data_IF_566565678523
#
_entry.id   IF_566565678523
#
_cell.length_a   1.000
_cell.length_b   1.000
_cell.length_c   1.000
_cell.angle_alpha   90.00
_cell.angle_beta   90.00
_cell.angle_gamma   90.00
#
_symmetry.space_group_name_H-M   'P 1'
#
loop_
_entity.id
_entity.type
_entity.pdbx_description
1 polymer ?
#
# COMPACT_ATOMS: atom_id res chain seq x y z
N UNK A 1 -3.12 -43.06 9.13
CA UNK A 1 -3.62 -41.36 9.06
C UNK A 1 -2.59 -40.65 9.25
N UNK A 2 -1.95 -39.60 8.87
CA UNK A 2 -1.25 -38.61 9.40
C UNK A 2 -1.36 -37.55 8.44
N UNK A 3 -1.99 -36.71 7.97
CA UNK A 3 -2.37 -35.52 7.18
C UNK A 3 -1.83 -34.25 7.72
N UNK A 4 -0.55 -34.50 7.34
CA UNK A 4 0.47 -33.04 7.56
C UNK A 4 -0.70 -32.47 6.56
N UNK A 5 -1.01 -31.25 7.42
CA UNK A 5 -1.43 -29.92 6.84
C UNK A 5 -1.19 -28.94 7.77
N UNK A 6 -0.04 -28.63 7.56
CA UNK A 6 0.28 -27.27 8.68
C UNK A 6 1.40 -26.42 7.45
N UNK A 7 0.18 -25.77 6.16
CA UNK A 7 0.60 -24.73 5.32
C UNK A 7 -0.06 -23.35 5.33
N UNK A 8 -1.00 -23.02 6.11
CA UNK A 8 -1.76 -21.65 6.31
C UNK A 8 -1.30 -20.73 7.38
N UNK A 9 0.05 -20.95 8.24
CA UNK A 9 0.22 -20.19 8.93
C UNK A 9 0.94 -18.92 8.16
N UNK A 10 1.48 -18.98 6.99
CA UNK A 10 2.78 -18.26 6.73
C UNK A 10 2.33 -17.39 5.61
N UNK A 11 0.93 -17.27 4.90
CA UNK A 11 0.36 -16.59 3.84
C UNK A 11 -0.29 -15.04 4.66
N UNK A 12 -0.60 -15.57 5.79
CA UNK A 12 -1.53 -14.18 6.33
C UNK A 12 -0.63 -12.95 6.70
N UNK A 13 0.99 -13.38 7.13
CA UNK A 13 1.62 -12.20 8.12
C UNK A 13 1.98 -11.77 6.60
N UNK A 14 1.63 -11.78 5.13
CA UNK A 14 2.63 -11.56 3.83
C UNK A 14 1.26 -11.05 2.62
N UNK A 15 0.44 -10.02 3.28
CA UNK A 15 -0.29 -9.34 2.37
C UNK A 15 0.24 -7.96 2.40
N UNK A 16 1.48 -8.19 1.29
CA UNK A 16 2.08 -7.19 1.43
C UNK A 16 1.90 -5.96 0.42
N UNK A 17 0.46 -6.20 -0.33
CA UNK A 17 0.06 -5.41 -1.65
C UNK A 17 -1.06 -4.47 -0.91
N UNK A 18 -1.38 -4.31 0.55
CA UNK A 18 -2.50 -3.81 0.67
C UNK A 18 -1.84 -2.34 1.56
N UNK A 19 -1.01 -2.00 1.53
CA UNK A 19 0.18 -1.12 1.17
C UNK A 19 0.53 -0.71 0.23
N UNK A 20 -0.61 0.17 -0.44
CA UNK A 20 -0.58 1.32 -0.32
C UNK A 20 -1.47 1.88 -1.45
N UNK A 21 -2.84 2.23 -1.03
CA UNK A 21 -4.19 3.16 -1.56
C UNK A 21 -3.49 3.85 -1.30
N UNK A 22 -3.29 5.04 -2.21
CA UNK A 22 -3.09 6.70 -1.90
C UNK A 22 -4.24 7.50 -1.42
N UNK A 23 -4.76 7.15 0.08
CA UNK A 23 -5.46 8.73 0.49
C UNK A 23 -4.26 9.54 0.84
N UNK A 24 -3.04 9.19 1.32
CA UNK A 24 -2.32 10.60 1.41
C UNK A 24 -0.85 9.84 1.21
N UNK A 25 -0.35 9.38 0.45
CA UNK A 25 1.16 9.47 -0.19
C UNK A 25 1.50 10.48 -1.04
N UNK A 26 2.12 11.38 -0.79
CA UNK A 26 2.34 12.73 -1.33
C UNK A 26 3.13 11.93 -2.57
N UNK A 27 2.66 12.95 -3.74
CA UNK A 27 3.14 11.76 -5.00
C UNK A 27 4.58 12.04 -5.68
N UNK A 28 5.27 12.60 -4.34
CA UNK A 28 6.98 13.23 -5.43
C UNK A 28 7.80 12.25 -4.19
N UNK A 29 7.58 11.45 -3.34
CA UNK A 29 8.25 10.95 -2.39
C UNK A 29 8.19 9.34 -2.17
N UNK A 30 9.54 8.50 -2.27
CA UNK A 30 9.27 7.37 -1.64
C UNK A 30 9.92 6.98 -0.37
N UNK A 31 9.03 6.09 0.12
CA UNK A 31 8.83 5.64 1.44
C UNK A 31 9.25 4.33 2.07
N UNK A 32 10.23 4.57 3.02
CA UNK A 32 10.46 3.47 3.57
C UNK A 32 9.89 3.29 5.00
N UNK A 33 9.50 2.47 5.34
CA UNK A 33 8.96 2.04 6.49
C UNK A 33 9.75 0.80 6.98
N UNK A 34 9.64 0.69 8.14
CA UNK A 34 10.95 -0.03 8.85
C UNK A 34 10.02 -0.42 10.35
N UNK A 35 9.54 -1.48 10.42
CA UNK A 35 8.34 -1.80 11.39
C UNK A 35 9.17 -3.03 12.66
N UNK A 36 8.31 -3.41 13.68
CA UNK A 36 8.68 -4.05 14.91
C UNK A 36 7.38 -4.48 14.97
N UNK A 37 6.80 -5.91 15.50
CA UNK A 37 5.81 -6.16 16.03
C UNK A 37 5.21 -7.48 16.89
N UNK A 38 4.20 -7.52 16.97
CA UNK A 38 3.75 -9.00 17.39
C UNK A 38 2.97 -9.66 16.61
N UNK A 39 3.14 -10.50 16.46
CA UNK A 39 1.40 -11.24 15.66
C UNK A 39 1.39 -12.91 16.52
N UNK A 40 0.06 -13.20 16.18
CA UNK A 40 -0.55 -14.40 16.50
C UNK A 40 -0.93 -14.87 15.82
N UNK A 41 -0.54 -16.06 14.83
CA UNK A 41 -1.10 -16.84 13.66
C UNK A 41 -2.41 -18.12 14.28
N UNK A 42 -3.40 -18.32 13.63
CA UNK A 42 -4.60 -19.33 14.06
C UNK A 42 -4.51 -20.37 13.00
N UNK A 43 -4.34 -21.50 13.28
CA UNK A 43 -4.71 -22.35 12.09
C UNK A 43 -5.65 -22.86 11.37
N UNK A 44 -5.84 -22.95 10.41
CA UNK A 44 -7.23 -23.61 9.52
C UNK A 44 -8.11 -24.18 10.32
N UNK A 45 -9.74 -23.70 10.64
CA UNK A 45 -10.59 -24.38 10.83
C UNK A 45 -10.25 -26.46 10.75
N UNK A 46 -10.27 -26.97 11.60
CA UNK A 46 -10.30 -28.26 11.21
C UNK A 46 -8.78 -28.94 10.97
N UNK A 47 -7.83 -28.41 11.75
CA UNK A 47 -6.76 -28.74 11.70
C UNK A 47 -6.03 -29.11 13.24
N UNK A 48 -5.14 -29.99 13.00
CA UNK A 48 -4.59 -30.26 14.52
C UNK A 48 -3.57 -29.28 14.44
N UNK A 49 -3.40 -28.33 14.12
CA UNK A 49 -2.15 -27.52 14.72
C UNK A 49 -2.32 -26.71 15.56
N UNK A 50 -1.21 -25.96 16.33
CA UNK A 50 -1.87 -25.02 17.31
C UNK A 50 -1.50 -23.70 16.95
N UNK A 51 -2.05 -22.72 17.52
CA UNK A 51 -1.85 -21.02 17.52
C UNK A 51 -0.38 -20.99 18.11
N UNK A 52 0.24 -20.15 17.14
CA UNK A 52 1.90 -19.97 17.25
C UNK A 52 1.95 -18.48 17.54
N UNK A 53 2.81 -17.83 18.20
CA UNK A 53 2.95 -16.19 18.38
C UNK A 53 4.49 -16.02 17.86
N UNK A 54 4.48 -14.90 16.92
CA UNK A 54 5.85 -14.30 16.41
C UNK A 54 5.88 -12.65 16.82
N UNK A 55 7.09 -12.35 17.42
CA UNK A 55 7.34 -11.19 17.13
C UNK A 55 8.27 -11.38 15.73
N UNK A 56 7.65 -9.79 15.31
CA UNK A 56 7.90 -9.68 13.79
C UNK A 56 8.73 -8.82 13.22
N UNK A 57 9.55 -8.36 13.10
CA UNK A 57 10.56 -7.35 11.88
C UNK A 57 10.51 -7.44 10.46
N UNK A 58 10.26 -5.91 9.85
CA UNK A 58 10.04 -5.84 8.77
C UNK A 58 10.76 -4.50 7.74
N UNK A 59 10.90 -4.80 6.86
CA UNK A 59 11.30 -3.63 5.93
C UNK A 59 10.89 -3.28 4.53
N UNK A 60 9.87 -1.95 4.59
CA UNK A 60 9.06 -2.21 3.17
C UNK A 60 9.43 -0.27 2.70
N UNK A 61 9.72 -0.78 1.22
CA UNK A 61 9.88 0.97 0.50
C UNK A 61 8.91 0.70 -0.75
N UNK A 62 8.17 2.05 -0.65
CA UNK A 62 7.44 1.88 -2.03
C UNK A 62 7.26 3.26 -2.36
N UNK A 63 6.85 3.39 -4.31
CA UNK A 63 7.30 4.64 -4.19
C UNK A 63 5.48 4.89 -4.97
N UNK A 64 4.56 6.10 -5.35
CA UNK A 64 3.06 6.36 -6.35
C UNK A 64 3.68 7.89 -6.62
N UNK A 65 2.80 7.57 -8.11
CA UNK A 65 2.54 8.15 -8.75
C UNK A 65 1.13 8.79 -8.42
N UNK A 66 0.58 10.11 -8.65
CA UNK A 66 -0.45 10.77 -8.58
C UNK A 66 -1.75 9.81 -9.13
N UNK A 67 -1.05 8.96 -10.49
CA UNK A 67 -2.32 7.91 -11.35
C UNK A 67 -2.38 6.77 -10.66
N UNK A 68 -2.02 6.78 -9.38
CA UNK A 68 -1.95 5.51 -9.05
C UNK A 68 -1.16 4.44 -9.45
N UNK A 69 0.12 4.49 -10.12
CA UNK A 69 0.91 3.93 -10.90
C UNK A 69 2.01 3.80 -9.74
N UNK A 70 3.07 3.12 -9.36
CA UNK A 70 3.90 2.68 -8.30
C UNK A 70 4.70 1.20 -8.72
N UNK A 71 5.59 1.55 -7.53
CA UNK A 71 6.83 0.29 -7.34
C UNK A 71 6.64 -0.36 -5.87
N UNK A 72 6.80 -1.09 -5.44
CA UNK A 72 7.06 -1.78 -3.82
C UNK A 72 8.32 -3.02 -4.35
N UNK A 73 8.40 -3.21 -2.62
CA UNK A 73 9.22 -4.01 -2.44
C UNK A 73 9.14 -3.90 -0.29
N UNK A 74 9.33 -5.29 -0.21
CA UNK A 74 9.49 -5.25 1.01
C UNK A 74 10.26 -7.23 1.96
N UNK A 75 10.59 -6.72 3.11
CA UNK A 75 11.24 -8.15 2.89
C UNK A 75 10.76 -7.85 4.83
N UNK A 76 10.46 -9.30 5.33
CA UNK A 76 9.88 -9.41 6.82
C UNK A 76 10.24 -11.02 7.33
N UNK A 77 10.66 -11.03 8.83
CA UNK A 77 11.00 -11.98 9.52
C UNK A 77 10.37 -12.25 10.65
N UNK A 78 9.73 -13.30 11.16
CA UNK A 78 9.35 -13.78 12.28
C UNK A 78 9.73 -14.77 12.79
N UNK A 79 9.95 -14.64 14.20
CA UNK A 79 10.68 -15.32 15.18
C UNK A 79 9.49 -15.89 16.28
N UNK A 80 9.70 -17.23 16.46
CA UNK A 80 8.78 -17.65 17.58
C UNK A 80 9.61 -18.22 18.62
N UNK A 81 9.23 -18.58 20.05
CA UNK A 81 9.64 -19.63 21.04
C UNK A 81 8.83 -21.06 20.87
N UNK A 82 7.89 -20.99 20.04
CA UNK A 82 6.74 -22.28 19.54
C UNK A 82 7.83 -23.27 19.05
N UNK A 83 8.22 -24.40 19.68
CA UNK A 83 8.97 -25.18 19.54
C UNK A 83 7.97 -26.17 18.30
N UNK A 84 6.58 -25.69 18.04
CA UNK A 84 5.73 -26.57 16.97
C UNK A 84 5.61 -25.60 15.84
N UNK A 85 5.99 -24.51 15.83
CA UNK A 85 6.61 -23.69 14.99
C UNK A 85 7.42 -23.25 14.39
N UNK A 86 7.84 -22.69 12.91
CA UNK A 86 9.12 -22.37 12.52
C UNK A 86 9.25 -20.71 12.40
N UNK A 87 10.34 -20.24 12.73
CA UNK A 87 11.01 -19.03 12.18
C UNK A 87 10.55 -18.61 10.72
N UNK A 88 10.11 -17.71 10.14
CA UNK A 88 10.26 -17.96 8.68
C UNK A 88 11.21 -16.29 8.26
N UNK A 89 11.22 -16.60 7.01
CA UNK A 89 10.89 -15.14 6.81
C UNK A 89 10.79 -15.06 4.69
N UNK A 90 10.16 -13.83 4.60
CA UNK A 90 9.84 -13.91 3.36
C UNK A 90 9.79 -11.79 2.80
N UNK A 91 10.02 -12.48 1.29
CA UNK A 91 10.09 -10.87 0.36
C UNK A 91 9.20 -10.99 -0.70
N UNK A 92 9.14 -9.89 -1.29
CA UNK A 92 8.25 -9.79 -2.34
C UNK A 92 8.62 -8.46 -2.93
N UNK A 93 9.02 -7.74 -4.43
CA UNK A 93 8.60 -7.28 -5.45
C UNK A 93 7.85 -6.92 -6.30
N UNK A 94 6.69 -5.57 -6.27
CA UNK A 94 5.96 -5.38 -7.33
C UNK A 94 5.72 -4.41 -7.71
N UNK A 95 4.95 -3.99 -8.79
CA UNK A 95 4.31 -2.73 -9.30
C UNK A 95 3.36 -2.89 -9.65
N UNK A 96 2.69 -2.05 -9.98
CA UNK A 96 1.25 -1.33 -10.93
C UNK A 96 1.49 -0.02 -11.47
N UNK A 97 0.93 -0.36 -12.55
CA UNK A 97 0.82 0.76 -13.65
C UNK A 97 -0.61 0.68 -14.18
N UNK A 98 -1.11 2.27 -13.77
CA UNK A 98 -2.36 2.67 -14.10
C UNK A 98 -2.09 3.70 -15.52
N UNK A 99 -2.67 3.25 -16.48
CA UNK A 99 -2.89 4.40 -17.76
C UNK A 99 -4.19 4.63 -18.35
N UNK A 100 -4.40 5.48 -18.76
CA UNK A 100 -5.61 6.24 -19.38
C UNK A 100 -5.42 5.62 -21.23
N UNK A 101 -6.93 5.07 -21.41
CA UNK A 101 -6.85 4.83 -23.03
C UNK A 101 -7.54 5.41 -23.73
N UNK A 102 -7.80 6.96 -23.18
CA UNK A 102 -8.88 7.71 -24.11
C UNK A 102 -10.28 7.54 -23.72
N UNK A 103 -10.55 8.65 -23.19
CA UNK A 103 -11.97 8.86 -22.85
C UNK A 103 -12.45 8.35 -21.23
N UNK A 104 -13.29 7.86 -21.14
CA UNK A 104 -13.70 7.44 -19.79
C UNK A 104 -12.57 5.96 -19.35
N UNK A 105 -11.81 5.59 -20.41
CA UNK A 105 -11.38 3.55 -20.33
C UNK A 105 -9.71 3.99 -19.75
N UNK A 106 -9.75 3.21 -19.09
CA UNK A 106 -8.58 3.07 -17.81
C UNK A 106 -8.19 1.09 -17.63
N UNK A 107 -6.78 1.44 -18.06
CA UNK A 107 -6.19 -0.12 -17.64
C UNK A 107 -5.47 0.11 -16.69
N UNK A 108 -5.24 -0.86 -15.99
CA UNK A 108 -3.83 -1.76 -14.87
C UNK A 108 -3.77 -2.98 -15.07
N UNK A 109 -2.58 -2.78 -14.60
CA UNK A 109 -1.41 -3.93 -14.61
C UNK A 109 -1.01 -3.89 -13.18
N UNK A 110 -1.00 -5.21 -12.87
CA UNK A 110 -0.23 -5.34 -11.54
C UNK A 110 0.92 -6.70 -11.95
N UNK A 111 1.91 -6.39 -11.35
CA UNK A 111 2.42 -7.50 -11.20
C UNK A 111 2.77 -7.61 -9.94
N UNK A 112 3.54 -9.08 -9.47
CA UNK A 112 4.18 -9.22 -8.18
C UNK A 112 5.05 -10.55 -8.15
N UNK A 113 6.32 -10.49 -7.47
CA UNK A 113 7.17 -12.07 -7.44
C UNK A 113 7.44 -11.67 -5.99
N UNK A 114 7.23 -12.69 -5.04
CA UNK A 114 7.59 -13.13 -3.73
C UNK A 114 7.74 -14.83 -3.70
N UNK A 115 8.50 -14.65 -2.70
CA UNK A 115 9.24 -15.99 -1.82
C UNK A 115 8.93 -15.96 -0.66
N UNK A 116 8.66 -17.42 0.16
CA UNK A 116 8.93 -17.06 1.56
C UNK A 116 9.82 -18.18 2.00
N UNK A 117 10.29 -18.36 3.43
CA UNK A 117 10.60 -19.61 3.95
C UNK A 117 9.97 -19.73 5.21
N UNK A 118 9.89 -20.93 5.22
CA UNK A 118 9.35 -21.22 6.92
C UNK A 118 10.53 -22.33 7.39
N UNK A 119 11.31 -22.11 8.68
CA UNK A 119 11.98 -22.92 9.34
C UNK A 119 11.66 -24.34 10.08
N UNK A 120 12.26 -24.99 10.84
CA UNK A 120 12.15 -25.80 11.66
C UNK A 120 11.10 -25.87 12.48
N UNK A 121 9.97 -26.68 12.79
CA UNK A 121 10.00 -28.01 12.37
C UNK A 121 9.28 -28.56 10.96
N UNK A 122 8.99 -27.41 10.01
CA UNK A 122 8.12 -27.24 9.14
C UNK A 122 8.94 -26.68 7.75
N UNK A 123 9.85 -26.67 7.28
CA UNK A 123 11.10 -26.37 6.34
C UNK A 123 10.13 -26.24 5.00
N UNK A 124 9.74 -25.27 4.61
CA UNK A 124 8.54 -24.81 3.01
C UNK A 124 9.04 -23.59 2.59
N UNK A 125 9.52 -23.88 1.33
CA UNK A 125 9.86 -22.48 0.68
C UNK A 125 9.19 -22.41 -0.32
N UNK A 126 8.63 -21.21 -1.09
CA UNK A 126 8.38 -20.93 -2.26
C UNK A 126 9.07 -19.88 -3.09
N UNK A 127 8.79 -19.67 -4.42
CA UNK A 127 9.28 -18.66 -4.98
C UNK A 127 8.09 -18.66 -6.24
N UNK A 128 7.32 -17.58 -6.52
CA UNK A 128 5.80 -17.44 -7.02
C UNK A 128 5.63 -16.24 -7.63
N UNK A 129 4.87 -15.81 -8.70
CA UNK A 129 4.62 -14.84 -9.32
C UNK A 129 3.68 -14.29 -9.53
N UNK A 130 3.01 -12.95 -9.09
CA UNK A 130 1.11 -13.35 -10.39
C UNK A 130 1.52 -11.59 -10.85
N UNK A 131 0.18 -11.51 -11.54
CA UNK A 131 -0.11 -10.76 -12.20
C UNK A 131 -1.56 -10.97 -12.53
N UNK A 132 -2.09 -9.49 -12.51
CA UNK A 132 -3.40 -8.61 -13.09
C UNK A 132 -3.91 -8.07 -14.41
N UNK A 133 -4.36 -7.76 -15.33
CA UNK A 133 -4.39 -6.50 -16.10
C UNK A 133 -6.08 -6.62 -15.72
N UNK A 134 -6.53 -5.25 -15.85
CA UNK A 134 -7.78 -4.55 -15.21
C UNK A 134 -8.15 -4.19 -16.45
N UNK A 135 -9.21 -3.47 -16.82
CA UNK A 135 -10.21 -2.81 -18.17
C UNK A 135 -10.88 -2.15 -17.26
N UNK A 136 -11.41 -0.99 -17.00
CA UNK A 136 -12.48 -0.27 -16.37
C UNK A 136 -12.88 1.17 -17.18
N UNK A 137 -14.14 1.00 -17.03
CA UNK A 137 -15.15 2.48 -17.46
C UNK A 137 -15.34 3.60 -16.10
N UNK A 138 -14.40 4.98 -16.08
CA UNK A 138 -14.65 5.77 -15.04
C UNK A 138 -15.96 6.93 -15.75
N UNK A 139 -16.81 6.57 -14.52
CA UNK A 139 -18.34 7.57 -14.51
C UNK A 139 -17.52 8.40 -13.11
N UNK A 140 -17.34 9.58 -13.08
CA UNK A 140 -17.18 10.31 -11.74
C UNK A 140 -16.43 9.84 -11.04
N UNK A 141 -16.63 9.60 -9.60
CA UNK A 141 -16.11 8.72 -8.47
C UNK A 141 -16.43 6.96 -8.67
N UNK A 142 -16.74 6.45 -9.84
CA UNK A 142 -17.02 5.37 -9.96
C UNK A 142 -16.19 4.63 -10.91
N UNK A 143 -16.09 3.03 -10.92
CA UNK A 143 -15.25 2.56 -11.64
C UNK A 143 -16.17 1.07 -12.05
N UNK A 144 -16.53 0.87 -13.06
CA UNK A 144 -16.83 -0.03 -13.67
C UNK A 144 -16.08 -1.16 -14.57
N UNK A 145 -15.56 -2.40 -14.26
CA UNK A 145 -14.51 -3.41 -15.39
C UNK A 145 -15.23 -4.30 -15.02
N UNK A 146 -13.51 -5.32 -15.37
CA UNK A 146 -13.33 -6.73 -15.02
C UNK A 146 -11.74 -6.80 -14.89
N UNK A 147 -11.31 -8.13 -14.44
CA UNK A 147 -9.88 -8.19 -14.65
C UNK A 147 -9.85 -9.62 -15.12
N UNK A 148 -8.43 -9.59 -14.90
CA UNK A 148 -7.82 -10.95 -15.50
C UNK A 148 -6.76 -11.35 -14.32
N UNK A 149 -6.75 -11.97 -14.04
CA UNK A 149 -5.50 -12.70 -13.16
C UNK A 149 -4.67 -13.91 -12.94
N UNK A 150 -3.42 -14.11 -13.14
CA UNK A 150 -3.29 -15.60 -12.68
C UNK A 150 -1.47 -15.21 -12.57
N UNK A 151 -0.78 -16.94 -12.09
CA UNK A 151 0.57 -16.64 -11.70
C UNK A 151 0.89 -18.17 -11.54
N UNK A 152 2.36 -17.77 -11.55
CA UNK A 152 2.75 -19.33 -11.52
C UNK A 152 4.13 -19.37 -10.53
N UNK A 153 4.47 -20.52 -9.98
CA UNK A 153 5.56 -20.55 -9.31
C UNK A 153 6.16 -22.01 -8.86
N UNK A 154 6.94 -22.16 -7.50
CA UNK A 154 7.22 -23.32 -6.93
C UNK A 154 7.35 -23.06 -5.75
N UNK A 155 6.73 -24.58 -5.21
CA UNK A 155 7.16 -24.68 -3.72
C UNK A 155 7.70 -26.09 -3.18
N UNK A 156 8.19 -25.98 -2.50
CA UNK A 156 8.75 -27.24 -1.79
C UNK A 156 9.16 -27.43 0.01
N UNK A 157 8.23 -28.64 0.36
CA UNK A 157 8.24 -28.87 1.59
C UNK A 157 9.20 -30.13 1.64
N UNK A 158 9.50 -30.12 2.72
CA UNK A 158 10.46 -31.07 3.13
C UNK A 158 10.11 -31.59 4.48
N UNK A 159 9.89 -33.10 4.35
CA UNK A 159 9.86 -33.54 6.21
C UNK A 159 11.29 -34.33 6.30
N UNK A 160 10.96 -34.22 7.67
CA UNK A 160 12.27 -34.42 8.45
C UNK A 160 11.33 -35.97 9.60
N UNK A 161 11.96 -37.10 9.54
CA UNK A 161 11.47 -38.24 10.30
C UNK A 161 12.89 -38.84 11.22
N UNK A 162 13.14 -38.21 12.22
CA UNK A 162 14.94 -38.61 12.60
C UNK A 162 15.86 -38.18 11.66
N UNK A 163 16.69 -39.25 10.99
CA UNK A 163 17.89 -38.60 10.07
C UNK A 163 17.63 -38.29 8.86
N UNK A 164 16.45 -39.58 8.01
CA UNK A 164 15.75 -39.31 6.97
C UNK A 164 14.98 -38.01 6.69
N UNK A 165 15.09 -37.32 5.50
CA UNK A 165 14.45 -36.09 5.15
C UNK A 165 14.13 -36.66 3.55
N UNK A 166 12.80 -35.95 3.45
CA UNK A 166 12.07 -35.95 1.70
C UNK A 166 11.61 -34.67 1.52
N UNK A 167 12.10 -34.27 0.26
CA UNK A 167 11.79 -33.04 -0.04
C UNK A 167 10.34 -33.47 -1.01
N UNK A 168 9.50 -32.55 -1.18
CA UNK A 168 7.91 -32.53 -2.03
C UNK A 168 7.83 -31.59 -2.65
N UNK A 169 8.37 -31.69 -3.93
CA UNK A 169 8.04 -30.07 -4.95
C UNK A 169 6.84 -30.75 -5.45
N UNK A 170 6.25 -28.88 -5.35
CA UNK A 170 4.90 -28.40 -6.20
C UNK A 170 5.40 -27.31 -7.33
N UNK A 171 4.90 -27.80 -8.78
CA UNK A 171 4.81 -26.70 -9.53
C UNK A 171 3.30 -25.70 -8.89
N UNK A 172 2.89 -24.63 -9.10
CA UNK A 172 2.05 -24.16 -8.84
C UNK A 172 1.49 -22.84 -9.84
N UNK A 173 0.23 -23.05 -10.32
CA UNK A 173 0.03 -22.51 -11.25
C UNK A 173 -1.50 -22.41 -10.49
N UNK A 174 -1.97 -21.01 -11.36
CA UNK A 174 -3.30 -20.29 -11.36
C UNK A 174 -3.88 -19.44 -12.26
N UNK A 175 -4.80 -19.20 -13.29
CA UNK A 175 -5.66 -18.46 -13.58
C UNK A 175 -7.42 -18.34 -13.42
N UNK A 176 -7.15 -16.99 -13.92
CA UNK A 176 -9.14 -16.61 -13.55
C UNK A 176 -9.38 -15.20 -13.85
N UNK A 177 -10.22 -14.87 -13.31
CA UNK A 177 -11.06 -13.07 -13.40
C UNK A 177 -12.31 -13.43 -13.24
N UNK A 178 -12.45 -12.00 -13.57
CA UNK A 178 -14.46 -11.59 -12.84
C UNK A 178 -14.24 -10.17 -12.82
N UNK A 179 -15.98 -9.46 -13.01
CA UNK A 179 -16.10 -8.14 -12.56
C UNK A 179 -15.71 -7.70 -11.54
N UNK A 180 -15.07 -6.30 -11.70
CA UNK A 180 -15.65 -5.53 -10.55
C UNK A 180 -16.02 -4.27 -10.51
N UNK A 181 -16.26 -3.32 -9.06
CA UNK A 181 -16.80 -2.05 -9.32
C UNK A 181 -15.94 -1.29 -7.86
N UNK A 182 -15.71 -0.37 -8.43
CA UNK A 182 -14.86 0.50 -7.14
C UNK A 182 -15.57 2.03 -6.79
N UNK A 183 -16.48 2.44 -6.31
CA UNK A 183 -16.43 3.72 -5.32
C UNK A 183 -15.36 4.27 -5.06
N UNK A 184 -14.90 6.16 -5.44
CA UNK A 184 -13.66 6.52 -5.12
C UNK A 184 -14.15 7.55 -4.53
N UNK A 185 -14.26 8.20 -3.23
CA UNK A 185 -14.47 9.81 -2.55
C UNK A 185 -13.38 10.28 -1.88
N UNK A 186 -13.01 11.24 -1.23
CA UNK A 186 -12.26 11.82 -0.96
C UNK A 186 -11.59 11.24 0.23
N UNK A 187 -12.13 10.63 1.28
CA UNK A 187 -12.02 10.34 2.11
C UNK A 187 -11.88 8.31 2.42
N UNK A 188 -12.79 7.95 1.31
CA UNK A 188 -12.61 6.11 1.39
C UNK A 188 -12.64 5.78 -0.13
N UNK A 189 -13.02 4.72 0.13
CA UNK A 189 -12.96 3.57 -1.03
C UNK A 189 -13.78 2.61 -1.01
N UNK A 190 -14.53 2.14 -1.64
CA UNK A 190 -15.41 0.85 -1.41
C UNK A 190 -14.79 -0.03 -2.68
N UNK A 191 -14.47 -1.33 -2.90
CA UNK A 191 -14.28 -1.52 -3.49
C UNK A 191 -15.33 -3.07 -3.68
N UNK A 192 -15.81 -3.93 -4.47
CA UNK A 192 -16.88 -4.98 -4.73
C UNK A 192 -16.32 -5.89 -6.36
N UNK A 193 -15.76 -6.96 -5.73
CA UNK A 193 -15.52 -7.86 -6.90
C UNK A 193 -15.86 -9.06 -6.73
N UNK A 194 -16.13 -10.22 -7.81
CA UNK A 194 -16.31 -11.26 -7.85
C UNK A 194 -15.32 -11.84 -9.03
N UNK A 195 -15.24 -13.60 -8.59
CA UNK A 195 -14.14 -14.25 -9.48
C UNK A 195 -14.20 -15.51 -9.43
N UNK A 196 -14.07 -16.16 -10.42
CA UNK A 196 -13.75 -17.35 -10.90
C UNK A 196 -12.35 -17.82 -11.46
N UNK A 197 -11.40 -18.59 -10.49
CA UNK A 197 -9.61 -18.84 -10.52
C UNK A 197 -9.86 -20.11 -10.78
N UNK A 198 -8.85 -21.25 -11.50
CA UNK A 198 -8.82 -22.22 -11.63
C UNK A 198 -7.53 -22.41 -11.16
N UNK A 199 -6.80 -23.52 -10.22
CA UNK A 199 -5.54 -23.99 -9.98
C UNK A 199 -5.36 -25.85 -10.16
N UNK A 200 -4.10 -25.75 -9.55
CA UNK A 200 -3.83 -27.43 -9.93
C UNK A 200 -4.71 -27.91 -8.47
N UNK A 201 -4.84 -26.94 -7.49
CA UNK A 201 -5.91 -27.55 -6.22
C UNK A 201 -7.74 -27.57 -6.67
N UNK A 202 -8.07 -27.22 -7.77
CA UNK A 202 -9.02 -27.30 -8.37
C UNK A 202 -9.77 -25.63 -8.68
N UNK A 203 -11.28 -25.28 -9.05
CA UNK A 203 -11.91 -24.28 -9.01
C UNK A 203 -12.23 -23.66 -7.76
N UNK A 204 -12.03 -21.93 -7.55
CA UNK A 204 -12.47 -21.31 -6.37
C UNK A 204 -13.14 -20.56 -6.76
N UNK A 205 -13.84 -19.66 -6.22
CA UNK A 205 -14.73 -18.76 -6.70
C UNK A 205 -14.85 -17.51 -5.51
N UNK A 206 -15.17 -16.30 -5.75
CA UNK A 206 -14.88 -15.73 -4.45
C UNK A 206 -15.92 -14.24 -5.06
N UNK A 207 -16.75 -13.85 -3.62
CA UNK A 207 -17.43 -12.15 -3.75
C UNK A 207 -16.44 -11.73 -2.45
N UNK A 208 -16.33 -10.21 -2.54
CA UNK A 208 -15.32 -9.92 -1.80
C UNK A 208 -16.08 -8.37 -1.98
N UNK A 209 -16.09 -7.95 -0.51
CA UNK A 209 -15.76 -6.16 -0.10
C UNK A 209 -14.64 -5.70 0.33
N UNK A 210 -13.82 -4.57 -0.21
CA UNK A 210 -12.79 -3.98 0.58
C UNK A 210 -13.27 -2.37 0.88
N UNK A 211 -12.58 -2.02 1.91
CA UNK A 211 -13.31 -0.80 2.00
C UNK A 211 -11.52 0.08 2.63
N UNK A 212 -11.32 0.71 2.39
CA UNK A 212 -10.59 2.11 2.58
C UNK A 212 -11.26 3.55 3.15
N UNK A 213 -10.99 3.31 4.02
CA UNK A 213 -11.12 4.71 4.93
C UNK A 213 -10.14 5.90 5.72
N UNK A 214 -10.29 7.16 5.68
CA UNK A 214 -9.28 8.15 5.93
C UNK A 214 -10.30 8.91 7.20
N UNK A 215 -10.60 8.34 8.75
CA UNK A 215 -10.80 8.44 9.90
C UNK A 215 -10.33 9.46 10.66
N UNK A 216 -10.29 10.64 10.68
CA UNK A 216 -9.52 11.88 11.92
C UNK A 216 -7.58 11.58 12.00
N UNK A 217 -7.54 11.13 9.93
CA UNK A 217 -5.97 10.84 10.10
C UNK A 217 -5.28 9.45 10.55
N UNK A 218 -6.26 8.40 11.09
CA UNK A 218 -6.14 6.83 11.11
C UNK A 218 -6.92 6.35 9.58
N UNK A 219 -5.97 5.55 9.09
CA UNK A 219 -6.17 5.00 7.82
C UNK A 219 -7.00 2.94 8.65
N UNK A 220 -8.34 3.25 7.97
CA UNK A 220 -9.15 2.05 7.91
C UNK A 220 -9.07 1.16 7.12
N UNK A 221 -8.63 -0.08 7.07
CA UNK A 221 -8.71 -1.22 5.75
C UNK A 221 -9.67 -1.93 6.36
N UNK A 222 -10.55 -2.46 5.49
CA UNK A 222 -11.38 -3.99 6.24
C UNK A 222 -11.64 -4.56 4.62
N UNK A 223 -11.58 -5.92 4.72
CA UNK A 223 -12.53 -6.71 4.03
C UNK A 223 -13.00 -8.10 4.20
N UNK A 224 -14.01 -8.05 3.07
CA UNK A 224 -14.88 -9.63 3.88
C UNK A 224 -15.11 -10.22 2.20
N UNK A 225 -15.16 -11.65 2.36
CA UNK A 225 -15.11 -12.53 1.72
C UNK A 225 -15.68 -13.66 1.63
N UNK A 226 -16.86 -14.37 0.68
CA UNK A 226 -17.23 -15.68 0.40
C UNK A 226 -16.51 -16.27 -0.24
N UNK A 227 -15.90 -17.76 0.09
CA UNK A 227 -15.30 -18.17 -0.88
C UNK A 227 -16.54 -20.00 -0.85
N UNK A 228 -16.38 -19.69 -2.29
CA UNK A 228 -16.48 -21.46 -2.74
C UNK A 228 -15.25 -22.06 -3.04
N UNK A 229 -14.92 -23.15 -2.38
CA UNK A 229 -12.97 -23.52 -2.56
C UNK A 229 -13.34 -24.99 -2.71
N UNK A 230 -12.30 -25.65 -3.16
CA UNK A 230 -12.51 -27.42 -3.51
C UNK A 230 -12.29 -28.08 -2.12
N UNK A 231 -12.37 -27.41 -0.62
CA UNK A 231 -12.47 -28.15 0.57
C UNK A 231 -13.90 -27.80 1.02
N UNK A 232 -14.58 -26.62 0.59
CA UNK A 232 -15.72 -26.23 1.26
C UNK A 232 -16.33 -24.95 1.41
N UNK A 233 -17.06 -24.34 1.27
CA UNK A 233 -17.46 -22.58 1.70
C UNK A 233 -16.82 -22.19 2.75
N UNK A 234 -16.28 -20.99 2.44
CA UNK A 234 -15.28 -20.03 3.57
C UNK A 234 -15.95 -18.72 3.61
N UNK A 235 -16.03 -18.31 4.81
CA UNK A 235 -16.30 -16.66 4.98
C UNK A 235 -14.78 -16.10 5.69
N UNK A 236 -14.23 -15.27 4.85
CA UNK A 236 -12.75 -14.77 5.07
C UNK A 236 -12.97 -12.83 5.59
N UNK A 237 -12.01 -12.42 6.24
CA UNK A 237 -12.56 -10.90 6.08
C UNK A 237 -11.42 -10.31 7.17
N UNK A 238 -10.53 -8.95 6.89
CA UNK A 238 -9.51 -8.50 7.63
C UNK A 238 -9.87 -6.96 8.26
N UNK A 239 -9.18 -6.53 9.11
CA UNK A 239 -9.16 -5.05 9.58
C UNK A 239 -8.28 -4.88 9.47
N UNK A 240 -7.74 -3.56 9.34
CA UNK A 240 -6.70 -3.06 9.61
C UNK A 240 -6.55 -1.48 10.19
N UNK A 241 -5.97 -1.25 10.78
CA UNK A 241 -6.25 0.00 11.55
C UNK A 241 -4.77 0.77 11.37
N UNK A 242 -5.07 1.93 10.85
CA UNK A 242 -3.26 2.44 10.75
C UNK A 242 -3.21 4.27 11.50
N UNK A 243 -2.69 3.99 12.62
CA UNK A 243 -2.98 5.30 13.24
C UNK A 243 -1.66 5.77 13.27
N UNK A 244 -1.51 7.31 12.87
CA UNK A 244 -0.31 7.84 12.57
C UNK A 244 -0.10 8.41 13.97
N UNK A 245 1.20 9.14 14.39
CA UNK A 245 1.63 9.47 15.87
C UNK A 245 2.58 10.15 15.74
N UNK A 246 3.26 11.44 16.38
CA UNK A 246 3.79 12.39 15.99
C UNK A 246 5.44 11.92 15.66
N UNK A 247 6.40 12.75 14.59
CA UNK A 247 7.53 12.12 14.23
C UNK A 247 7.10 11.12 13.04
N UNK A 248 6.50 10.79 12.30
CA UNK A 248 6.32 10.07 11.39
C UNK A 248 6.03 8.92 11.65
N UNK A 249 6.12 8.49 12.86
CA UNK A 249 5.51 7.16 13.73
C UNK A 249 4.23 6.65 13.46
N UNK A 250 3.63 5.04 13.11
CA UNK A 250 2.15 4.53 12.86
C UNK A 250 2.37 3.24 13.67
N UNK A 251 1.17 3.45 14.36
CA UNK A 251 0.68 1.92 15.19
C UNK A 251 -0.40 1.71 14.33
N UNK A 252 0.18 0.19 13.81
CA UNK A 252 -0.87 -0.51 13.19
C UNK A 252 -1.54 -1.87 14.28
N UNK A 253 -3.09 -2.19 13.88
CA UNK A 253 -3.71 -3.08 14.70
C UNK A 253 -4.36 -3.87 13.04
N UNK A 254 -3.63 -5.20 13.27
CA UNK A 254 -4.23 -6.14 12.07
C UNK A 254 -5.22 -7.15 12.72
N UNK A 255 -6.20 -7.68 13.10
CA UNK A 255 -6.84 -8.78 13.02
C UNK A 255 -7.69 -9.22 12.07
N UNK A 256 -8.47 -10.73 12.08
CA UNK A 256 -9.35 -11.32 11.07
C UNK A 256 -8.74 -12.56 10.87
N UNK A 257 -9.40 -13.48 9.54
CA UNK A 257 -9.16 -14.07 8.79
C UNK A 257 -8.48 -14.02 7.42
N UNK A 258 -7.67 -14.42 7.25
CA UNK A 258 -6.99 -14.25 5.90
C UNK A 258 -7.73 -15.30 4.75
N UNK A 259 -7.85 -14.61 3.66
CA UNK A 259 -8.41 -15.22 1.85
C UNK A 259 -7.85 -16.55 2.11
N UNK A 260 -8.25 -17.41 1.32
CA UNK A 260 -7.29 -18.81 0.93
C UNK A 260 -6.64 -18.18 -0.55
N UNK A 261 -5.58 -19.10 -0.62
CA UNK A 261 -4.66 -18.46 -1.89
C UNK A 261 -4.70 -19.93 -3.17
N UNK A 262 -5.22 -19.71 -4.00
CA UNK A 262 -5.43 -20.73 -5.11
C UNK A 262 -4.16 -20.71 -5.76
N UNK A 263 -3.44 -20.47 -5.26
CA UNK A 263 -1.76 -20.42 -6.26
C UNK A 263 -0.79 -21.39 -5.38
N UNK A 264 -0.92 -20.97 -3.63
CA UNK A 264 -0.37 -21.56 -3.48
C UNK A 264 -1.25 -22.70 -2.28
N UNK A 265 -2.17 -23.14 -2.52
CA UNK A 265 -3.56 -23.78 -1.79
C UNK A 265 -3.26 -23.26 -0.65
N UNK A 266 -3.03 -22.29 0.21
CA UNK A 266 -3.39 -22.01 1.14
C UNK A 266 -4.72 -21.81 1.41
N UNK A 267 -5.30 -22.26 2.82
CA UNK A 267 -6.41 -22.57 3.36
C UNK A 267 -6.37 -21.16 3.92
N UNK A 268 -7.82 -20.49 4.50
CA UNK A 268 -8.06 -19.53 5.48
C UNK A 268 -7.83 -19.43 6.98
N UNK A 269 -6.80 -19.19 7.73
CA UNK A 269 -6.53 -19.01 9.36
C UNK A 269 -6.99 -17.79 9.58
N UNK A 270 -7.23 -17.59 11.03
CA UNK A 270 -7.07 -16.66 12.02
C UNK A 270 -6.18 -15.82 12.01
N UNK A 271 -6.02 -14.45 12.58
CA UNK A 271 -4.37 -13.85 12.81
C UNK A 271 -5.06 -12.35 12.91
N UNK A 272 -3.87 -12.03 14.26
CA UNK A 272 -3.98 -10.38 14.74
C UNK A 272 -2.67 -10.54 15.29
N UNK A 273 -2.20 -8.98 15.15
CA UNK A 273 -1.26 -8.40 16.03
C UNK A 273 -1.33 -7.10 15.92
N UNK A 274 -0.15 -6.41 16.11
CA UNK A 274 0.48 -5.08 15.94
C UNK A 274 1.89 -4.93 15.92
N UNK A 275 1.66 -3.34 15.12
CA UNK A 275 2.86 -3.23 14.75
C UNK A 275 3.36 -2.06 15.03
N UNK A 276 4.40 -1.56 15.32
CA UNK A 276 5.28 -0.36 15.21
C UNK A 276 6.33 0.30 14.20
N UNK A 277 5.69 1.08 13.39
CA UNK A 277 6.42 1.64 12.29
C UNK A 277 6.66 3.05 12.08
N UNK A 278 8.30 3.17 11.63
CA UNK A 278 8.52 4.12 11.61
C UNK A 278 8.82 4.56 9.99
N UNK A 279 8.31 5.93 9.92
CA UNK A 279 8.14 6.46 7.94
C UNK A 279 9.30 7.15 8.06
N UNK A 280 9.80 7.21 7.00
CA UNK A 280 11.60 7.98 6.35
C UNK A 280 11.07 8.42 5.19
N UNK A 281 10.96 9.55 4.24
CA UNK A 281 11.45 9.54 3.00
C UNK A 281 12.56 9.29 2.42
N UNK A 282 13.07 8.49 1.47
CA UNK A 282 14.34 8.05 1.20
C UNK A 282 14.08 8.28 -0.54
N UNK A 283 13.43 8.87 -1.25
CA UNK A 283 13.29 9.37 -2.73
C UNK A 283 12.71 10.43 -2.19
N UNK A 284 13.23 11.31 -3.18
CA UNK A 284 12.74 12.87 -3.29
C UNK A 284 12.93 13.07 -4.85
N UNK A 285 11.83 13.21 -5.73
CA UNK A 285 12.29 13.84 -6.96
C UNK A 285 12.73 15.02 -6.94
N UNK A 286 14.01 15.97 -6.98
CA UNK A 286 14.23 17.19 -6.89
C UNK A 286 12.69 17.73 -7.81
N UNK A 287 11.95 18.92 -6.84
CA UNK A 287 11.05 20.03 -7.49
C UNK A 287 11.66 20.34 -8.69
N UNK A 288 11.19 20.00 -10.46
CA UNK A 288 11.70 20.55 -11.31
C UNK A 288 11.35 21.98 -11.19
N UNK A 289 12.21 22.85 -11.13
CA UNK A 289 11.98 24.71 -11.04
C UNK A 289 11.48 24.91 -9.92
N UNK A 290 11.86 26.45 -9.78
CA UNK A 290 11.73 26.87 -7.99
C UNK A 290 10.32 27.25 -7.79
N UNK A 291 10.03 27.07 -7.30
CA UNK A 291 8.47 27.39 -6.99
C UNK A 291 8.39 29.07 -6.72
N UNK A 292 9.01 29.18 -6.64
CA UNK A 292 9.10 30.95 -6.65
C UNK A 292 9.90 31.10 -7.13
N UNK A 293 9.80 31.87 -8.65
CA UNK A 293 10.67 32.76 -9.04
C UNK A 293 10.74 34.43 -8.75
N UNK A 294 11.83 35.06 -8.29
CA UNK A 294 11.95 36.31 -8.22
C UNK A 294 12.48 37.11 -9.33
N UNK A 295 11.32 38.48 -9.90
CA UNK A 295 11.50 39.18 -11.15
C UNK A 295 11.39 40.47 -10.19
N UNK A 296 12.55 41.32 -10.62
CA UNK A 296 12.92 42.60 -10.68
C UNK A 296 11.96 43.59 -11.80
N UNK A 297 10.57 44.17 -11.06
CA UNK A 297 10.01 45.14 -12.34
C UNK A 297 10.02 46.31 -11.72
N UNK A 298 10.61 47.53 -12.04
CA UNK A 298 10.64 48.69 -11.73
C UNK A 298 11.23 49.27 -10.11
N UNK A 299 11.87 48.42 -9.73
CA UNK A 299 12.51 48.61 -8.49
C UNK A 299 11.75 47.92 -7.56
N UNK A 300 10.66 47.07 -7.87
CA UNK A 300 9.94 45.87 -6.75
C UNK A 300 10.34 44.72 -7.12
N UNK A 301 10.22 43.86 -6.50
CA UNK A 301 10.65 42.65 -6.36
C UNK A 301 9.36 41.66 -6.55
N UNK A 302 9.08 41.00 -7.47
CA UNK A 302 7.71 40.33 -7.98
C UNK A 302 8.17 38.91 -7.58
N UNK A 303 7.55 38.28 -6.49
CA UNK A 303 7.23 36.81 -6.09
C UNK A 303 6.34 35.79 -7.52
N UNK A 304 6.98 35.44 -8.00
CA UNK A 304 5.75 34.37 -9.34
C UNK A 304 6.06 32.56 -8.55
N UNK A 305 4.89 32.74 -7.92
CA UNK A 305 4.80 31.61 -7.33
C UNK A 305 4.33 30.36 -8.58
N UNK A 306 4.81 29.43 -8.68
CA UNK A 306 3.69 28.10 -9.31
C UNK A 306 4.19 26.56 -8.89
N UNK A 307 3.04 26.11 -8.94
CA UNK A 307 2.74 24.86 -8.61
C UNK A 307 2.43 23.85 -9.77
N UNK A 308 2.64 22.60 -10.12
CA UNK A 308 2.33 21.72 -11.11
C UNK A 308 2.18 20.70 -10.19
N UNK A 309 0.99 20.66 -10.06
CA UNK A 309 -0.38 19.82 -9.80
C UNK A 309 -1.76 19.69 -10.16
N UNK A 310 -1.93 18.48 -10.41
CA UNK A 310 -3.69 18.31 -10.68
C UNK A 310 -4.05 18.93 -9.58
N UNK A 311 -4.94 19.13 -9.57
CA UNK A 311 -6.20 19.99 -8.49
C UNK A 311 -7.17 20.53 -8.74
N UNK A 312 -8.78 20.55 -7.77
CA UNK A 312 -9.54 21.58 -7.73
C UNK A 312 -9.45 23.20 -7.80
N UNK A 313 -8.59 23.40 -7.03
CA UNK A 313 -8.66 24.43 -6.13
C UNK A 313 -6.73 24.62 -5.63
N UNK A 314 -6.40 25.73 -5.71
CA UNK A 314 -4.69 25.84 -5.03
C UNK A 314 -4.84 27.48 -4.79
N UNK A 315 -4.49 28.02 -3.26
CA UNK A 315 -4.35 28.99 -3.11
C UNK A 315 -2.80 28.85 -1.85
N UNK A 316 -2.06 30.12 -2.03
CA UNK A 316 -0.65 30.43 -1.50
C UNK A 316 -1.68 30.92 -0.25
N UNK A 317 -0.51 30.37 0.80
CA UNK A 317 -0.41 31.23 2.14
C UNK A 317 0.83 31.54 2.67
N UNK A 318 1.14 32.21 3.30
CA UNK A 318 2.44 32.24 4.23
C UNK A 318 2.41 33.69 4.84
N UNK A 319 3.48 34.16 5.61
CA UNK A 319 3.64 35.30 6.47
C UNK A 319 3.29 36.36 5.87
N UNK A 320 4.27 36.62 4.55
CA UNK A 320 3.61 37.88 3.89
C UNK A 320 2.31 38.12 2.95
N UNK A 321 1.08 37.27 3.18
CA UNK A 321 -0.41 37.17 3.09
C UNK A 321 -1.00 37.42 4.51
N UNK A 322 -0.05 37.32 5.75
CA UNK A 322 -0.77 37.36 6.99
C UNK A 322 -1.57 35.52 7.21
N UNK A 323 -1.18 34.87 6.45
CA UNK A 323 -1.36 33.41 6.21
C UNK A 323 -2.80 33.23 6.29
N UNK A 324 -3.64 34.12 5.05
CA UNK A 324 -4.61 34.49 4.06
C UNK A 324 -4.31 33.29 2.68
N UNK A 325 -5.84 33.17 2.65
CA UNK A 325 -5.35 31.99 1.36
C UNK A 325 -5.59 33.40 -0.38
N UNK A 326 -4.13 32.93 -0.60
CA UNK A 326 -4.89 34.02 -1.77
C UNK A 326 -4.79 32.44 -3.10
N UNK A 327 -6.12 32.82 -3.28
CA UNK A 327 -6.05 31.53 -4.85
C UNK A 327 -5.55 32.05 -6.28
N UNK A 328 -4.50 31.12 -6.44
CA UNK A 328 -3.92 30.79 -7.66
C UNK A 328 -4.51 30.57 -9.08
N UNK A 329 -4.08 30.85 -9.85
CA UNK A 329 -4.81 30.69 -11.29
C UNK A 329 -4.23 29.86 -12.19
N UNK A 330 -5.35 28.92 -12.45
CA UNK A 330 -4.51 27.72 -13.58
C UNK A 330 -3.80 28.19 -15.16
N UNK A 331 -2.54 27.66 -15.05
CA UNK A 331 -2.28 28.39 -16.63
C UNK A 331 -1.54 27.16 -17.19
N UNK A 332 -1.82 26.46 -17.60
CA UNK A 332 -1.78 24.91 -18.29
C UNK A 332 -1.99 23.72 -17.22
N UNK A 333 -1.24 23.37 -17.15
CA UNK A 333 -0.77 21.93 -15.87
C UNK A 333 -0.23 22.35 -14.94
N UNK A 334 -0.26 23.90 -14.56
CA UNK A 334 0.30 24.48 -13.29
C UNK A 334 -0.67 25.40 -12.85
N UNK A 335 -0.50 25.56 -11.86
CA UNK A 335 -0.92 27.11 -11.02
C UNK A 335 0.08 27.77 -11.10
N UNK A 336 -0.24 29.15 -10.69
CA UNK A 336 0.40 30.36 -10.65
C UNK A 336 0.07 31.51 -10.09
N UNK A 337 0.77 32.23 -9.51
CA UNK A 337 0.41 33.67 -8.63
C UNK A 337 1.49 34.45 -8.73
N UNK A 338 1.23 36.00 -8.80
CA UNK A 338 2.28 36.62 -8.57
C UNK A 338 2.10 37.62 -7.11
N UNK A 339 2.99 37.98 -6.62
CA UNK A 339 2.39 38.99 -5.18
C UNK A 339 4.23 39.82 -5.22
N UNK A 340 3.86 40.67 -5.13
CA UNK A 340 5.04 41.40 -4.64
C UNK A 340 5.42 41.00 -2.92
N UNK A 341 6.71 40.87 -2.77
CA UNK A 341 6.94 40.71 -1.13
C UNK A 341 7.91 41.00 -0.35
N UNK A 342 7.73 41.92 0.65
CA UNK A 342 8.76 42.86 1.14
C UNK A 342 9.96 41.86 1.03
N UNK A 343 11.64 42.50 1.17
CA UNK A 343 12.52 42.25 1.60
C UNK A 343 12.65 41.39 2.69
N UNK A 344 13.41 40.21 3.23
CA UNK A 344 12.88 39.42 4.20
C UNK A 344 13.24 38.12 4.21
N UNK A 345 13.30 37.50 4.96
CA UNK A 345 13.02 35.46 4.83
C UNK A 345 11.70 35.35 5.58
N UNK A 346 10.89 34.62 4.50
CA UNK A 346 9.26 34.05 4.52
C UNK A 346 8.81 32.81 4.06
N UNK A 347 8.15 32.49 4.83
CA UNK A 347 7.59 30.95 4.99
C UNK A 347 6.57 31.14 4.30
N UNK A 348 5.62 30.06 3.61
CA UNK A 348 4.38 29.53 3.22
C UNK A 348 4.41 28.63 2.80
N UNK A 349 3.19 27.93 2.01
CA UNK A 349 2.95 26.89 1.93
C UNK A 349 1.74 27.13 0.72
N UNK A 350 1.11 25.85 0.25
CA UNK A 350 -0.19 25.79 -0.80
C UNK A 350 -1.14 24.91 0.08
N UNK A 351 -2.37 25.97 0.18
CA UNK A 351 -3.86 25.03 0.39
C UNK A 351 -4.44 24.40 -0.71
N UNK A 352 -4.34 22.86 -1.10
CA UNK A 352 -4.42 22.08 -2.47
C UNK A 352 -5.54 21.49 -2.13
N UNK A 353 -7.00 22.01 -2.79
CA UNK A 353 -8.35 21.54 -2.12
C UNK A 353 -8.60 21.13 -0.73
N UNK A 354 -8.94 22.50 0.12
CA UNK A 354 -8.27 22.33 1.64
C UNK A 354 -7.38 21.74 2.55
N UNK A 355 -6.24 21.04 1.78
CA UNK A 355 -5.89 20.54 2.46
C UNK A 355 -4.00 21.50 2.40
N UNK A 356 -3.26 21.53 3.85
CA UNK A 356 -2.33 22.12 3.51
C UNK A 356 -1.41 21.00 2.69
N UNK A 357 -0.25 22.15 2.20
CA UNK A 357 0.71 21.14 1.39
C UNK A 357 2.19 22.23 1.13
N UNK A 358 2.82 21.43 0.95
CA UNK A 358 4.78 22.00 0.49
C UNK A 358 5.23 20.78 -0.17
N UNK A 359 5.60 20.99 -1.27
CA UNK A 359 5.88 19.98 -1.79
C UNK A 359 6.98 19.20 -1.31
N UNK A 360 7.22 18.11 -1.25
CA UNK A 360 8.21 17.19 -0.44
C UNK A 360 9.85 18.03 -1.41
N UNK A 361 10.90 17.68 -0.59
CA UNK A 361 12.11 18.04 -0.76
C UNK A 361 12.17 19.44 -1.16
N UNK A 362 11.37 20.60 -1.26
CA UNK A 362 11.36 21.73 -0.94
C UNK A 362 12.77 22.30 -0.37
N UNK A 363 14.05 23.14 -0.81
CA UNK A 363 14.79 23.33 -0.70
C UNK A 363 14.51 24.40 0.78
N UNK A 364 14.78 24.15 1.77
CA UNK A 364 15.35 25.26 2.42
C UNK A 364 13.64 24.89 3.67
N UNK A 365 12.89 23.95 3.36
CA UNK A 365 11.68 23.83 4.25
C UNK A 365 12.17 23.88 5.54
N UNK A 366 11.13 24.16 6.74
CA UNK A 366 11.20 23.76 7.84
C UNK A 366 9.94 23.69 8.70
N UNK A 367 10.05 22.84 9.59
CA UNK A 367 8.96 22.29 10.34
C UNK A 367 8.25 23.39 11.24
N UNK A 368 7.17 23.58 11.31
CA UNK A 368 6.69 24.60 12.53
C UNK A 368 6.57 23.82 14.00
N UNK A 369 6.11 24.51 14.44
CA UNK A 369 5.31 24.39 16.01
C UNK A 369 4.65 22.81 15.97
N UNK A 370 3.78 23.08 15.36
CA UNK A 370 2.47 22.02 15.30
C UNK A 370 2.95 20.44 13.87
N UNK A 371 4.01 20.72 13.61
CA UNK A 371 4.29 19.79 12.47
C UNK A 371 3.95 20.15 11.53
N UNK A 372 3.67 20.66 10.92
CA UNK A 372 3.60 21.08 9.36
C UNK A 372 4.85 21.42 8.95
N UNK A 373 4.90 21.46 7.62
CA UNK A 373 6.15 21.48 6.76
C UNK A 373 6.08 23.15 5.97
N UNK A 374 6.76 23.94 6.12
CA UNK A 374 6.96 25.36 5.52
C UNK A 374 8.04 25.53 4.40
N UNK A 375 7.48 26.03 3.71
CA UNK A 375 8.76 26.55 2.65
C UNK A 375 9.54 27.55 2.79
N UNK A 376 10.68 27.96 2.78
CA UNK A 376 11.22 29.14 2.90
C UNK A 376 11.68 29.79 1.70
N UNK A 377 11.29 31.16 1.62
CA UNK A 377 11.66 32.32 0.14
C UNK A 377 12.45 33.28 0.86
N UNK A 378 13.66 33.53 -0.08
CA UNK A 378 14.28 34.59 0.64
C UNK A 378 14.31 35.66 -0.18
N UNK A 379 13.81 36.97 -0.08
CA UNK A 379 13.57 38.00 -0.84
C UNK A 379 14.74 39.33 -0.44
N UNK A 380 15.65 39.21 -1.61
CA UNK A 380 17.05 39.78 -1.62
C UNK A 380 16.71 41.69 -0.68
#
# INVERSE_FOLDING_TARGET
MTRARPLALAFALLSPVAAVSPCAASPQSGDLRIEVGATRSFPPAGSDAQASSYLTAGLQVDRWSDGGSGVYAGAFAGFTSDATAGDWVSGLVGLRGVTGLGGPLEAQVDATGYGFRVGEPFVYETLAGEGALRLRLRAGAWRVGGYAEGGSGRSTLTLRRGERTRDFEADLWHGGGGPELQWTGTRASVKLDAGAFDSEGGTYRRVRAELTALLAGTTVRASAALWDTPTGNETTGTLTLSVPFGGRWIARLTGGRSEPDPLVRAQAGGQGGFALARQLVVFSEPVAMPLVRLEERDGTVVARFRLERAAGTVALLGDFTGWEERPMRRDGDAWVLELVIPAGTHHFGFMVDGAWYVPPGTPGAVEDEWGQTNATLVVP
#
